data_IF_651443705456
#
_entry.id   IF_651443705456
#
_cell.length_a   1.000
_cell.length_b   1.000
_cell.length_c   1.000
_cell.angle_alpha   90.00
_cell.angle_beta   90.00
_cell.angle_gamma   90.00
#
_symmetry.space_group_name_H-M   'P 1'
#
loop_
_entity.id
_entity.type
_entity.pdbx_description
1 polymer ?
#
# COMPACT_ATOMS: atom_id res chain seq x y z
N UNK A 1 4.44 8.44 3.84
CA UNK A 1 3.57 8.17 5.15
C UNK A 1 4.43 8.32 6.42
N UNK A 2 3.81 8.27 7.64
CA UNK A 2 4.92 8.51 8.54
C UNK A 2 3.22 7.11 10.23
N UNK A 3 4.74 6.95 10.66
CA UNK A 3 3.97 6.43 11.76
C UNK A 3 5.29 6.17 12.94
N UNK A 4 4.78 6.56 14.33
CA UNK A 4 6.22 6.94 14.88
C UNK A 4 7.64 7.32 14.99
N UNK A 5 7.87 8.07 14.25
CA UNK A 5 8.93 9.09 13.87
C UNK A 5 9.46 8.30 12.78
N UNK A 6 8.93 6.98 12.20
CA UNK A 6 9.50 6.58 10.54
C UNK A 6 9.07 7.02 9.46
N UNK A 7 9.47 7.99 8.62
CA UNK A 7 8.74 8.37 7.77
C UNK A 7 9.53 7.39 6.69
N UNK A 8 9.16 6.91 5.76
CA UNK A 8 8.14 6.48 4.56
C UNK A 8 8.43 7.14 3.43
N UNK A 9 8.75 6.94 1.76
CA UNK A 9 8.44 7.25 0.65
C UNK A 9 7.78 6.19 0.12
N UNK A 10 6.81 6.47 -0.41
CA UNK A 10 5.84 5.19 -1.38
C UNK A 10 5.67 5.87 -2.78
N UNK A 11 6.32 4.99 -3.66
CA UNK A 11 5.73 5.16 -4.86
C UNK A 11 4.41 3.90 -5.15
N UNK A 12 3.35 4.42 -4.99
CA UNK A 12 1.63 3.47 -5.35
C UNK A 12 1.61 3.63 -6.67
N UNK A 13 1.48 2.73 -7.29
CA UNK A 13 1.10 2.23 -8.46
C UNK A 13 -0.23 1.43 -8.11
N UNK A 14 -1.23 1.93 -9.04
CA UNK A 14 -2.52 1.43 -9.22
C UNK A 14 -3.09 1.21 -10.02
N UNK A 15 -3.62 -0.03 -10.60
CA UNK A 15 -4.49 -0.52 -11.64
C UNK A 15 -5.41 -1.91 -11.35
N UNK A 16 -6.49 -0.85 -11.24
CA UNK A 16 -8.00 -1.48 -10.61
C UNK A 16 -8.56 -2.51 -11.56
N UNK A 17 -8.37 -1.75 -12.90
CA UNK A 17 -9.01 -2.74 -14.25
C UNK A 17 -8.44 -4.02 -13.86
N UNK A 18 -7.11 -4.27 -13.87
CA UNK A 18 -6.40 -5.21 -13.53
C UNK A 18 -5.83 -5.84 -12.13
N UNK A 19 -6.51 -5.67 -11.29
CA UNK A 19 -6.93 -5.96 -9.72
C UNK A 19 -5.20 -5.49 -9.42
N UNK A 20 -4.54 -4.82 -9.33
CA UNK A 20 -3.13 -4.54 -9.01
C UNK A 20 -3.13 -3.53 -7.96
N UNK A 21 -2.77 -3.56 -6.70
CA UNK A 21 -2.16 -2.34 -6.05
C UNK A 21 0.04 -2.66 -5.51
N UNK A 22 0.77 -1.90 -6.15
CA UNK A 22 2.08 -1.76 -5.90
C UNK A 22 2.33 -0.61 -5.20
N UNK A 23 3.13 -1.03 -3.67
CA UNK A 23 3.72 0.27 -3.03
C UNK A 23 5.09 -0.41 -3.22
N UNK A 24 5.67 0.68 -3.49
CA UNK A 24 7.53 0.26 -3.29
C UNK A 24 7.70 1.81 -2.10
N UNK A 25 8.15 0.81 -1.26
CA UNK A 25 8.64 1.69 -0.03
C UNK A 25 9.79 1.70 0.48
N UNK A 26 10.29 3.45 0.34
CA UNK A 26 11.87 3.33 1.22
C UNK A 26 11.51 3.69 2.55
N UNK A 27 12.30 3.09 3.15
CA UNK A 27 12.52 3.40 4.46
C UNK A 27 13.42 4.38 4.90
N UNK A 28 13.27 5.57 5.80
CA UNK A 28 14.60 6.56 5.64
C UNK A 28 15.68 6.08 6.47
N UNK A 29 15.51 4.85 7.26
CA UNK A 29 16.94 4.27 7.08
C UNK A 29 17.07 2.60 7.15
N UNK A 30 16.38 2.22 5.94
CA UNK A 30 16.28 1.01 5.82
C UNK A 30 16.31 0.58 4.28
N UNK A 31 15.89 -0.74 4.06
CA UNK A 31 16.40 -1.02 2.34
C UNK A 31 15.05 -1.27 1.85
N UNK A 32 15.03 -0.98 0.41
CA UNK A 32 13.34 -0.87 -0.06
C UNK A 32 12.37 -1.70 -0.18
N UNK A 33 11.60 -1.93 0.27
CA UNK A 33 9.90 -3.01 0.64
C UNK A 33 9.32 -3.28 -0.59
N UNK A 34 8.74 -4.46 -1.49
CA UNK A 34 7.51 -3.84 -2.33
C UNK A 34 6.61 -4.53 -1.59
N UNK A 35 5.45 -3.97 -1.83
CA UNK A 35 4.33 -5.03 -1.55
C UNK A 35 3.11 -4.50 -2.66
N UNK A 36 3.21 -5.97 -2.75
CA UNK A 36 2.11 -6.30 -4.21
C UNK A 36 1.13 -6.71 -3.85
N UNK A 37 -0.09 -6.14 -4.27
CA UNK A 37 -1.88 -6.86 -3.56
C UNK A 37 -2.50 -7.19 -4.74
N UNK A 38 -3.58 -7.92 -4.74
CA UNK A 38 -4.13 -8.55 -5.63
C UNK A 38 -5.45 -8.55 -5.40
N UNK A 39 -6.33 -8.30 -6.37
CA UNK A 39 -8.22 -7.80 -6.03
C UNK A 39 -8.08 -9.37 -5.25
N UNK A 40 -7.80 -10.53 -5.28
CA UNK A 40 -8.31 -11.61 -5.16
C UNK A 40 -7.67 -12.10 -3.87
N UNK A 41 -7.39 -11.05 -2.38
CA UNK A 41 -6.72 -10.51 -1.33
C UNK A 41 -5.27 -10.97 -1.41
N UNK A 42 -4.48 -11.59 -2.04
CA UNK A 42 -3.28 -12.35 -1.73
C UNK A 42 -2.24 -10.73 -1.98
N UNK A 43 -1.60 -10.52 -1.02
CA UNK A 43 -0.36 -9.94 -0.90
C UNK A 43 1.45 -10.04 -1.04
N UNK A 44 2.18 -10.09 -1.33
CA UNK A 44 3.47 -10.03 -1.09
C UNK A 44 4.43 -9.13 -0.82
N UNK A 45 4.94 -9.35 0.35
CA UNK A 45 6.17 -8.12 1.04
C UNK A 45 7.73 -9.02 0.28
N UNK A 46 8.22 -8.09 -0.42
CA UNK A 46 9.53 -8.80 -0.79
C UNK A 46 10.81 -7.38 -0.99
N UNK A 47 11.70 -7.89 -0.97
CA UNK A 47 12.88 -7.44 -1.20
C UNK A 47 13.76 -7.39 -2.25
N UNK A 48 14.61 -6.94 -3.58
CA UNK A 48 15.19 -7.34 -4.46
C UNK A 48 16.54 -7.13 -4.60
N UNK A 49 17.17 -6.96 -2.90
CA UNK A 49 18.15 -6.69 -2.91
C UNK A 49 18.84 -8.36 -2.44
N UNK A 50 20.22 -8.34 -2.18
CA UNK A 50 20.79 -9.42 -1.93
C UNK A 50 20.51 -10.51 -1.28
N UNK A 51 18.97 -10.11 -0.30
CA UNK A 51 18.46 -11.00 1.10
C UNK A 51 17.52 -12.03 0.33
N UNK A 52 17.04 -11.54 -0.48
CA UNK A 52 15.53 -11.99 -1.69
C UNK A 52 14.57 -12.43 -0.21
N UNK A 53 14.11 -11.43 0.49
CA UNK A 53 13.53 -11.50 1.13
C UNK A 53 12.03 -11.74 0.85
N UNK A 54 11.27 -12.67 1.25
CA UNK A 54 10.03 -12.96 0.29
C UNK A 54 8.89 -13.16 1.57
N UNK A 55 7.63 -12.86 2.25
CA UNK A 55 6.37 -13.11 2.46
C UNK A 55 5.22 -13.26 1.67
N UNK A 56 4.38 -13.66 1.91
CA UNK A 56 3.18 -13.73 1.62
C UNK A 56 1.92 -13.86 2.31
N UNK A 57 0.53 -13.10 2.25
CA UNK A 57 -0.38 -13.02 3.16
C UNK A 57 -1.58 -12.72 2.52
N UNK A 58 -2.57 -13.66 3.02
CA UNK A 58 -4.11 -13.40 2.87
C UNK A 58 -4.80 -12.22 3.15
N UNK A 59 -5.13 -11.34 2.62
CA UNK A 59 -5.38 -10.15 3.19
C UNK A 59 -7.23 -10.00 2.92
N UNK A 60 -7.76 -9.49 4.05
CA UNK A 60 -9.62 -9.52 3.68
C UNK A 60 -10.03 -8.08 3.09
N UNK A 61 -8.86 -7.35 3.39
CA UNK A 61 -9.51 -5.85 3.04
C UNK A 61 -9.30 -5.57 1.79
N UNK A 62 -9.04 -6.45 0.73
CA UNK A 62 -8.31 -6.44 -0.92
C UNK A 62 -7.60 -4.80 -1.20
N UNK A 63 -7.44 -4.93 -2.13
CA UNK A 63 -6.83 -3.49 -2.93
C UNK A 63 -7.79 -2.68 -2.64
N UNK A 64 -7.75 -1.35 -2.42
CA UNK A 64 -8.83 -0.11 -2.84
C UNK A 64 -9.86 -0.08 -3.73
N UNK A 65 -11.06 0.02 -3.70
CA UNK A 65 -12.08 -0.17 -4.64
C UNK A 65 -11.72 1.39 -5.75
N UNK A 66 -12.33 1.42 -6.24
CA UNK A 66 -12.75 2.69 -7.48
C UNK A 66 -13.66 3.32 -6.28
N UNK A 67 -14.76 3.13 -5.97
CA UNK A 67 -15.95 3.34 -5.29
C UNK A 67 -15.07 3.37 -3.76
N UNK A 68 -13.65 3.77 -3.25
CA UNK A 68 -13.54 3.43 -1.84
C UNK A 68 -14.24 4.31 -1.07
N UNK A 69 -15.19 5.24 -1.03
CA UNK A 69 -16.19 5.89 -0.16
C UNK A 69 -17.12 5.01 0.07
N UNK A 70 -17.65 4.04 -1.04
CA UNK A 70 -19.13 3.70 -0.73
C UNK A 70 -18.87 2.97 0.95
N UNK A 71 -19.99 3.36 1.76
CA UNK A 71 -20.19 2.96 3.02
C UNK A 71 -19.79 4.03 3.83
N UNK A 72 -18.47 5.13 3.07
CA UNK A 72 -18.06 6.06 4.50
C UNK A 72 -19.30 7.13 4.63
N UNK A 73 -18.57 7.67 5.79
CA UNK A 73 -19.41 8.80 6.73
C UNK A 73 -19.04 9.68 6.64
N UNK A 74 -19.54 11.08 6.02
CA UNK A 74 -19.23 12.34 6.09
C UNK A 74 -19.13 13.18 7.24
N UNK A 75 -18.47 13.97 7.31
CA UNK A 75 -17.88 14.19 8.68
C UNK A 75 -17.85 16.24 8.96
N UNK A 76 -17.16 16.24 8.21
CA UNK A 76 -17.30 17.55 7.89
C UNK A 76 -16.22 18.05 6.78
N UNK A 77 -15.50 19.73 6.94
CA UNK A 77 -14.58 19.96 5.88
C UNK A 77 -13.44 20.39 7.09
N UNK A 78 -12.14 20.25 6.64
CA UNK A 78 -10.95 20.77 7.50
C UNK A 78 -9.81 21.16 5.59
N UNK A 79 -9.16 22.04 6.78
CA UNK A 79 -7.64 22.69 6.38
C UNK A 79 -6.40 21.48 6.09
N UNK A 80 -6.22 20.89 5.21
CA UNK A 80 -4.71 19.79 5.31
C UNK A 80 -3.67 20.05 4.51
N UNK A 81 -2.68 19.96 4.53
CA UNK A 81 -1.38 19.93 3.46
C UNK A 81 -1.63 21.18 2.10
N UNK A 82 -2.79 22.52 2.69
CA UNK A 82 -2.65 23.25 2.12
C UNK A 82 -4.13 23.21 0.61
N UNK A 83 -5.04 22.17 0.77
CA UNK A 83 -6.01 21.62 0.63
C UNK A 83 -7.32 22.10 1.37
N UNK A 84 -8.71 22.38 1.19
CA UNK A 84 -9.53 22.51 1.61
C UNK A 84 -10.36 21.05 1.48
N UNK A 85 -10.34 20.09 2.23
CA UNK A 85 -10.96 18.82 2.06
C UNK A 85 -12.38 18.33 2.78
N UNK A 86 -12.98 17.80 2.10
CA UNK A 86 -13.96 16.70 2.52
C UNK A 86 -13.65 15.58 3.73
N UNK A 87 -13.83 15.50 4.75
CA UNK A 87 -13.23 14.36 5.85
C UNK A 87 -14.71 13.08 5.74
N UNK A 88 -13.90 12.53 5.32
CA UNK A 88 -14.78 10.89 5.64
C UNK A 88 -14.31 9.85 6.45
N UNK A 89 -14.69 9.19 7.05
CA UNK A 89 -14.82 8.18 8.04
C UNK A 89 -15.44 7.06 7.55
N UNK A 90 -14.38 5.48 7.67
CA UNK A 90 -15.17 4.35 7.29
C UNK A 90 -14.47 3.45 8.18
N UNK A 91 -15.53 2.46 8.61
CA UNK A 91 -14.87 1.18 9.48
C UNK A 91 -14.14 1.24 10.39
N UNK A 92 -14.48 2.15 11.20
CA UNK A 92 -13.68 2.80 12.32
C UNK A 92 -12.31 2.07 12.22
N UNK A 93 -11.85 2.38 10.38
CA UNK A 93 -10.35 1.85 10.49
C UNK A 93 -9.82 2.71 9.69
N UNK A 94 -10.26 3.75 9.15
CA UNK A 94 -9.59 4.99 8.49
C UNK A 94 -10.39 6.16 8.36
N UNK A 95 -9.53 7.06 8.31
CA UNK A 95 -10.14 8.93 7.66
C UNK A 95 -9.63 9.29 6.85
N UNK A 96 -10.43 9.87 5.71
CA UNK A 96 -9.63 9.88 4.40
C UNK A 96 -10.15 11.65 4.41
N UNK A 97 -9.42 12.27 3.39
CA UNK A 97 -9.13 13.40 3.11
C UNK A 97 -9.56 13.55 1.56
N UNK A 98 -10.16 13.98 1.33
CA UNK A 98 -10.58 14.23 -0.05
C UNK A 98 -10.52 16.09 -0.51
N UNK A 99 -10.15 15.98 -1.32
CA UNK A 99 -9.86 17.51 -1.55
C UNK A 99 -10.95 18.07 -2.29
N UNK A 100 -11.57 19.05 -1.81
CA UNK A 100 -13.30 19.43 -2.41
C UNK A 100 -13.20 20.04 -3.91
N UNK A 101 -11.86 20.32 -4.10
CA UNK A 101 -12.12 21.09 -5.60
C UNK A 101 -11.78 20.01 -7.11
N UNK A 102 -10.93 18.58 -6.24
CA UNK A 102 -10.04 17.42 -7.86
C UNK A 102 -11.01 16.50 -7.25
N UNK A 103 -11.61 16.07 -6.18
CA UNK A 103 -12.16 15.17 -5.41
C UNK A 103 -11.45 14.12 -5.38
N UNK A 104 -9.84 14.43 -5.58
CA UNK A 104 -8.48 13.07 -4.87
C UNK A 104 -8.39 13.37 -3.61
N UNK A 105 -8.21 11.48 -3.23
CA UNK A 105 -7.52 11.54 -2.12
C UNK A 105 -6.25 12.44 -2.04
N UNK A 106 -6.17 13.21 -0.77
CA UNK A 106 -4.88 13.79 -0.27
C UNK A 106 -3.79 13.52 1.10
N UNK A 107 -4.95 12.87 1.79
CA UNK A 107 -4.33 12.68 3.03
C UNK A 107 -5.24 11.74 3.50
N UNK A 108 -4.45 10.27 4.82
CA UNK A 108 -5.21 9.51 5.29
C UNK A 108 -4.52 9.21 6.54
N UNK A 109 -5.59 8.47 7.20
CA UNK A 109 -5.06 8.52 8.64
C UNK A 109 -5.65 6.97 9.33
N UNK A 110 -5.04 6.01 9.33
CA UNK A 110 -5.03 4.94 10.07
C UNK A 110 -5.64 5.01 11.43
N UNK A 111 -6.68 3.75 11.92
CA UNK A 111 -6.85 3.96 13.46
C UNK A 111 -5.57 3.86 14.35
N UNK A 112 -4.41 3.34 13.60
CA UNK A 112 -3.52 3.15 14.35
C UNK A 112 -2.51 4.17 14.80
N UNK A 113 -2.70 5.86 14.03
CA UNK A 113 -2.11 7.03 14.09
C UNK A 113 -1.28 6.81 12.65
N UNK A 114 -1.00 6.06 12.30
CA UNK A 114 -0.25 5.99 10.50
C UNK A 114 -0.86 7.30 9.87
N UNK A 115 -0.53 8.21 9.25
CA UNK A 115 -0.69 8.50 8.15
C UNK A 115 0.03 9.17 7.07
N UNK A 116 -0.51 9.00 5.61
CA UNK A 116 0.07 8.98 4.80
C UNK A 116 -0.82 10.36 3.97
N UNK A 117 0.40 11.69 3.43
CA UNK A 117 0.24 12.30 2.55
C UNK A 117 0.65 12.42 1.24
N UNK A 118 -0.35 12.70 0.24
CA UNK A 118 -0.21 12.74 -1.71
C UNK A 118 0.59 13.96 -1.55
N UNK A 119 2.17 13.42 -2.27
CA UNK A 119 2.65 14.27 -2.77
C UNK A 119 2.85 14.59 -4.15
N UNK A 120 2.53 13.72 -5.26
CA UNK A 120 2.25 13.38 -6.40
C UNK A 120 1.68 12.76 -6.95
N UNK A 121 0.26 13.31 -7.90
CA UNK A 121 -0.92 12.14 -8.22
C UNK A 121 -0.36 12.46 -10.20
N UNK A 122 -0.09 11.42 -10.50
CA UNK A 122 -0.12 10.93 -12.27
C UNK A 122 -1.05 10.13 -12.54
N UNK A 123 -2.03 10.59 -13.81
CA UNK A 123 -2.95 9.51 -14.05
C UNK A 123 -2.20 8.96 -15.46
N UNK A 124 -2.61 7.74 -15.98
CA UNK A 124 -2.06 7.41 -17.12
C UNK A 124 -0.47 6.49 -17.29
N UNK A 125 0.07 6.50 -16.12
CA UNK A 125 1.27 6.02 -16.38
C UNK A 125 0.90 4.47 -15.75
N UNK A 126 1.22 3.89 -17.08
CA UNK A 126 1.27 2.06 -16.91
C UNK A 126 2.47 1.54 -16.74
N UNK A 127 2.90 0.99 -15.91
CA UNK A 127 4.46 0.47 -16.24
C UNK A 127 4.29 -1.19 -16.55
N UNK A 128 5.31 -1.35 -17.27
CA UNK A 128 5.31 -3.14 -18.29
C UNK A 128 4.80 -3.88 -17.20
N UNK A 129 4.39 -5.16 -17.76
CA UNK A 129 3.86 -5.93 -17.38
C UNK A 129 4.24 -7.04 -16.30
N UNK A 130 6.08 -6.61 -17.12
CA UNK A 130 6.93 -7.35 -16.12
C UNK A 130 7.09 -6.68 -14.56
N UNK A 131 6.94 -5.44 -14.41
CA UNK A 131 6.49 -4.69 -12.95
C UNK A 131 5.56 -5.29 -12.26
N UNK A 132 4.71 -5.60 -12.37
CA UNK A 132 3.69 -6.51 -12.05
C UNK A 132 3.72 -7.94 -11.49
N UNK A 133 5.08 -8.69 -11.68
CA UNK A 133 5.41 -9.80 -11.79
C UNK A 133 6.36 -9.69 -9.59
N UNK A 134 5.70 -10.81 -9.39
CA UNK A 134 6.59 -11.17 -8.17
C UNK A 134 7.71 -11.81 -8.22
N UNK A 135 9.02 -11.71 -7.57
CA UNK A 135 9.74 -12.58 -8.02
C UNK A 135 9.85 -14.08 -7.82
N UNK A 136 10.72 -14.96 -8.54
CA UNK A 136 10.15 -16.21 -8.62
C UNK A 136 11.05 -16.53 -6.87
N UNK A 137 11.67 -16.14 -6.40
CA UNK A 137 12.21 -16.77 -4.97
C UNK A 137 10.99 -16.88 -3.86
N UNK A 138 10.11 -16.09 -4.43
CA UNK A 138 8.58 -15.87 -3.39
C UNK A 138 7.85 -16.94 -3.61
N UNK A 139 8.05 -17.77 -4.37
CA UNK A 139 7.35 -19.31 -5.10
C UNK A 139 8.15 -20.37 -4.55
N UNK A 140 9.54 -19.70 -4.33
CA UNK A 140 9.98 -21.65 -3.77
C UNK A 140 9.73 -21.72 -2.12
N UNK A 141 9.02 -22.87 -2.18
CA UNK A 141 9.13 -23.17 -0.48
C UNK A 141 10.65 -23.29 0.14
N UNK A 142 10.14 -22.40 1.16
CA UNK A 142 11.50 -22.18 2.23
C UNK A 142 11.43 -23.86 2.81
N UNK A 143 12.39 -24.79 1.77
CA UNK A 143 12.75 -26.21 2.50
C UNK A 143 13.60 -25.73 3.82
N UNK A 144 12.57 -25.96 4.74
CA UNK A 144 13.61 -26.08 6.06
C UNK A 144 14.61 -27.53 5.70
N UNK A 145 15.63 -27.11 5.23
CA UNK A 145 16.83 -28.14 5.39
C UNK A 145 16.60 -28.25 6.87
N UNK A 146 15.93 -29.88 7.72
CA UNK A 146 16.00 -29.80 8.86
C UNK A 146 17.70 -31.23 8.72
N UNK A 147 17.92 -30.48 8.96
CA UNK A 147 19.28 -31.24 9.13
C UNK A 147 19.36 -32.22 9.57
N UNK A 148 19.64 -33.39 8.32
CA UNK A 148 19.90 -34.58 8.90
C UNK A 148 21.29 -34.58 9.93
N UNK A 149 20.30 -34.76 11.24
CA UNK A 149 21.12 -35.62 12.54
C UNK A 149 21.31 -37.05 12.26
N UNK A 150 21.58 -37.63 11.34
CA UNK A 150 22.43 -39.06 12.02
C UNK A 150 24.24 -39.40 11.48
N UNK A 151 24.46 -39.34 11.96
CA UNK A 151 25.71 -39.88 12.56
C UNK A 151 26.75 -40.14 13.26
#
# INVERSE_FOLDING_TARGET
MNYTDELQLIDLRYDWPNGHNFNIIQHQFGNIKYDLEWSNGTSFFYTLDSNRECSSTQVEVRILSFDWLDGATYIDQRQVDGFLCYVWEKADFITYYEDVVTRRLVHWVFYTGRTAHMMTFEVGVVPEDAEWQVPLYCYEKTTRVACLVDM
#
